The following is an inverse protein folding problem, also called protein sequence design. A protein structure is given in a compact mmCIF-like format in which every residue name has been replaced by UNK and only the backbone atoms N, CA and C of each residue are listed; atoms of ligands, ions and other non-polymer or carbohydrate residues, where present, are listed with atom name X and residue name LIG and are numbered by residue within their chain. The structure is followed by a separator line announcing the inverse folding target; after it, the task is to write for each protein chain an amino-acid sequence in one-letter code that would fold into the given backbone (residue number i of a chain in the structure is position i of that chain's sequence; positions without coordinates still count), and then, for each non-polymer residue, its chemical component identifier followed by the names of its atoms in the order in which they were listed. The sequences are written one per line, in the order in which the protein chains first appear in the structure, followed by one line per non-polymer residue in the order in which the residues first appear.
data_IF_095536290862
#
_entry.id   IF_095536290862
#
_cell.length_a   1.000
_cell.length_b   1.000
_cell.length_c   1.000
_cell.angle_alpha   90.00
_cell.angle_beta   90.00
_cell.angle_gamma   90.00
#
_symmetry.space_group_name_H-M   'P 1'
#
loop_
_entity.id
_entity.type
_entity.pdbx_description
1 polymer ?
#
# COMPACT_ATOMS: atom_id res chain seq x y z
N UNK A 1 -10.28 -5.02 7.70
CA UNK A 1 -10.44 -3.44 7.92
C UNK A 1 -9.30 -2.52 8.24
N UNK A 2 -9.78 -1.66 8.02
CA UNK A 2 -9.14 -0.77 8.74
C UNK A 2 -8.54 -0.91 10.20
N UNK A 3 -7.44 -0.61 10.66
CA UNK A 3 -6.61 -1.10 11.46
C UNK A 3 -6.67 -2.94 12.12
N UNK A 4 -7.17 -3.46 11.28
CA UNK A 4 -6.98 -5.37 11.66
C UNK A 4 -5.66 -5.56 11.86
N UNK A 5 -5.21 -6.77 12.83
CA UNK A 5 -3.73 -7.18 12.44
C UNK A 5 -3.73 -8.29 12.01
N UNK A 6 -3.29 -8.91 11.41
CA UNK A 6 -2.92 -10.01 10.94
C UNK A 6 -1.44 -10.89 11.48
N UNK A 7 -1.82 -11.34 12.76
CA UNK A 7 -0.41 -12.23 13.64
C UNK A 7 -0.01 -13.18 13.05
N UNK A 8 1.33 -13.38 13.18
CA UNK A 8 2.07 -14.55 12.63
C UNK A 8 3.35 -14.31 13.86
N UNK A 9 3.69 -15.35 14.43
CA UNK A 9 4.86 -15.57 15.33
C UNK A 9 4.47 -14.32 16.53
N UNK A 10 6.18 -13.59 16.46
CA UNK A 10 5.70 -12.45 17.13
C UNK A 10 5.36 -11.15 16.74
N UNK A 11 5.34 -11.35 15.05
CA UNK A 11 5.59 -10.19 14.24
C UNK A 11 3.40 -10.03 13.77
N UNK A 12 3.61 -8.56 13.37
CA UNK A 12 2.03 -8.80 12.90
C UNK A 12 2.05 -7.73 11.93
N UNK A 13 1.20 -7.92 10.45
CA UNK A 13 1.01 -6.64 9.25
C UNK A 13 -0.72 -6.21 9.90
N UNK A 14 -0.52 -4.66 10.05
CA UNK A 14 -1.75 -3.96 10.14
C UNK A 14 -2.43 -3.06 9.21
N UNK A 15 -3.44 -3.45 9.05
CA UNK A 15 -4.06 -3.44 7.45
C UNK A 15 -4.41 -1.54 7.57
N UNK A 16 -3.96 -1.11 6.65
CA UNK A 16 -4.23 0.21 6.15
C UNK A 16 -4.98 0.44 4.83
N UNK A 17 -6.47 0.59 4.74
CA UNK A 17 -7.35 1.02 3.77
C UNK A 17 -6.69 2.19 2.93
N UNK A 18 -6.60 1.55 1.51
CA UNK A 18 -5.87 2.48 0.48
C UNK A 18 -6.28 2.19 -0.68
N UNK A 19 -7.68 2.83 -0.50
CA UNK A 19 -8.65 2.51 -1.89
C UNK A 19 -8.33 3.56 -3.32
N UNK A 20 -8.65 3.43 -4.53
CA UNK A 20 -8.05 3.68 -5.38
C UNK A 20 -8.12 3.51 -6.84
N UNK A 21 -7.15 2.22 -6.63
CA UNK A 21 -6.75 1.51 -7.80
C UNK A 21 -7.85 0.58 -7.77
N UNK A 22 -8.75 0.26 -6.76
CA UNK A 22 -9.97 -0.22 -6.87
C UNK A 22 -10.61 0.05 -5.03
N UNK A 23 -11.88 -0.13 -5.06
CA UNK A 23 -12.15 0.12 -3.92
C UNK A 23 -12.28 -0.24 -2.50
N UNK A 24 -11.58 -1.79 -2.62
CA UNK A 24 -10.92 -2.58 -1.47
C UNK A 24 -9.21 -2.87 -1.70
N UNK A 25 -9.00 -1.80 -1.93
CA UNK A 25 -7.15 -2.11 -1.80
C UNK A 25 -6.95 -1.68 -0.59
N UNK A 26 -5.89 -2.51 0.28
CA UNK A 26 -4.79 -2.66 1.24
C UNK A 26 -3.58 -2.16 1.25
N UNK A 27 -2.82 -1.28 2.28
CA UNK A 27 -1.70 -1.55 2.56
C UNK A 27 -1.37 -2.30 3.70
N UNK A 28 -0.40 -3.33 3.79
CA UNK A 28 -0.16 -4.02 4.85
C UNK A 28 1.56 -3.63 5.25
N UNK A 29 0.72 -2.76 6.68
CA UNK A 29 2.25 -2.57 7.43
C UNK A 29 2.85 -2.97 8.29
N UNK A 30 4.16 -3.52 8.71
CA UNK A 30 4.85 -4.62 9.57
C UNK A 30 4.76 -4.23 10.47
N UNK A 31 4.88 -4.76 11.90
CA UNK A 31 4.40 -4.19 13.29
C UNK A 31 5.70 -2.52 13.85
N UNK A 32 7.08 -3.09 12.99
CA UNK A 32 7.73 -1.67 12.96
C UNK A 32 7.82 -1.12 12.37
N UNK A 33 7.03 -0.88 11.42
CA UNK A 33 6.40 -0.08 9.95
C UNK A 33 7.83 0.02 9.62
N UNK A 34 8.78 -1.17 9.54
CA UNK A 34 10.20 -1.00 8.55
C UNK A 34 9.54 -1.57 6.95
N UNK A 35 8.93 -1.88 6.71
CA UNK A 35 7.86 -2.74 5.48
C UNK A 35 6.71 -2.41 5.41
N UNK A 36 6.40 -2.08 3.88
CA UNK A 36 4.57 -2.01 3.71
C UNK A 36 4.73 -2.28 2.19
N UNK A 37 3.68 -3.25 2.42
CA UNK A 37 2.81 -4.27 1.01
C UNK A 37 2.32 -3.15 0.34
N UNK A 38 2.19 -2.34 -1.09
CA UNK A 38 1.26 -1.47 -1.07
C UNK A 38 0.46 -1.95 -1.81
N UNK A 39 0.34 -2.84 -2.35
CA UNK A 39 -0.62 -4.00 -3.37
C UNK A 39 -0.43 -2.76 -5.18
N UNK A 40 -1.22 -2.47 -5.63
CA UNK A 40 -1.42 -1.64 -6.75
C UNK A 40 -1.36 0.31 -5.98
N UNK A 41 -2.13 0.46 -5.24
CA UNK A 41 -2.10 1.81 -4.52
C UNK A 41 -0.61 2.58 -4.99
N UNK A 42 0.38 2.24 -4.72
CA UNK A 42 1.80 2.75 -5.09
C UNK A 42 2.92 2.02 -5.53
N UNK A 43 3.14 1.91 -6.87
CA UNK A 43 4.44 1.05 -7.36
C UNK A 43 5.71 1.76 -7.17
N UNK A 44 6.76 1.30 -7.97
CA UNK A 44 7.67 1.93 -7.83
C UNK A 44 7.85 3.20 -9.26
N UNK A 45 8.01 4.34 -8.65
CA UNK A 45 8.00 5.56 -9.32
C UNK A 45 6.48 5.25 -10.22
N UNK A 46 5.37 4.83 -10.05
CA UNK A 46 4.32 4.62 -10.94
C UNK A 46 2.91 4.46 -9.56
N UNK A 47 1.71 4.34 -9.85
CA UNK A 47 0.91 3.80 -9.46
C UNK A 47 0.21 2.71 -9.93
N UNK A 48 -0.92 2.02 -9.72
CA UNK A 48 -2.31 1.71 -10.40
C UNK A 48 -2.88 2.09 -10.66
N UNK A 49 -3.57 1.54 -11.88
CA UNK A 49 -5.20 2.23 -12.97
C UNK A 49 -5.57 2.62 -12.09
N UNK A 50 -6.58 3.69 -12.18
CA UNK A 50 -8.02 3.81 -11.17
C UNK A 50 -9.13 4.23 -12.11
N UNK A 51 -9.35 3.80 -13.23
CA UNK A 51 -10.62 3.56 -14.51
C UNK A 51 -11.43 2.29 -14.32
N UNK A 52 -11.22 1.53 -13.78
CA UNK A 52 -11.87 0.33 -13.47
C UNK A 52 -12.08 -0.17 -12.16
N UNK A 53 -12.78 -1.19 -11.94
CA UNK A 53 -13.04 -2.04 -10.59
C UNK A 53 -12.75 -0.93 -9.44
N UNK A 54 -14.30 -0.09 -9.93
CA UNK A 54 -14.85 1.31 -9.12
C UNK A 54 -12.98 2.30 -8.51
N UNK A 55 -12.36 1.93 -9.01
CA UNK A 55 -11.11 2.94 -8.98
C UNK A 55 -11.53 4.50 -9.28
N UNK A 56 -10.77 5.12 -8.20
CA UNK A 56 -10.94 6.50 -8.27
C UNK A 56 -9.14 7.52 -8.25
N UNK A 57 -8.88 8.08 -8.73
CA UNK A 57 -7.53 8.99 -9.04
C UNK A 57 -7.69 9.75 -7.51
N UNK A 58 -8.57 10.68 -7.25
CA UNK A 58 -8.31 11.21 -6.50
C UNK A 58 -8.57 10.56 -4.87
N UNK A 59 -9.41 9.29 -5.03
CA UNK A 59 -9.27 8.65 -3.72
C UNK A 59 -8.06 7.96 -3.63
N UNK A 60 -7.29 7.66 -4.91
CA UNK A 60 -6.06 6.95 -4.84
C UNK A 60 -4.88 8.05 -4.25
N UNK A 61 -4.89 9.46 -4.57
CA UNK A 61 -3.88 10.55 -4.18
C UNK A 61 -3.63 10.54 -2.69
N UNK A 62 -5.35 10.49 -2.03
CA UNK A 62 -5.94 10.85 -0.93
C UNK A 62 -4.94 9.52 -0.11
N UNK A 63 -5.07 8.28 -0.16
CA UNK A 63 -4.65 7.33 0.07
C UNK A 63 -3.27 7.00 0.46
N UNK A 64 -2.26 7.29 -0.96
CA UNK A 64 -1.06 7.55 -1.17
C UNK A 64 -0.64 8.90 0.03
N UNK A 65 -1.06 9.83 0.11
CA UNK A 65 -0.44 10.56 0.83
C UNK A 65 -0.86 11.13 2.20
N UNK A 66 -1.97 10.11 2.34
CA UNK A 66 -2.20 10.41 4.24
C UNK A 66 -1.86 8.74 4.87
N UNK A 67 -1.65 8.11 4.16
CA UNK A 67 -1.86 6.23 4.70
C UNK A 67 -0.14 5.90 4.25
N UNK A 68 0.65 6.24 3.04
CA UNK A 68 1.76 5.59 2.94
C UNK A 68 2.62 6.68 2.68
N UNK A 69 2.67 7.97 2.70
CA UNK A 69 3.71 8.95 2.78
C UNK A 69 3.87 9.65 4.09
N UNK A 70 3.00 8.99 5.29
CA UNK A 70 3.11 9.70 6.49
C UNK A 70 3.94 7.82 7.48
N UNK A 71 4.47 7.01 6.64
CA UNK A 71 5.36 6.16 7.15
C UNK A 71 6.70 6.88 7.17
N UNK A 72 7.31 6.23 8.17
CA UNK A 72 8.91 6.69 8.02
C UNK A 72 9.43 6.55 6.46
N UNK A 73 10.22 7.58 6.91
CA UNK A 73 11.12 7.44 5.18
C UNK A 73 12.43 6.44 5.15
N UNK A 74 12.48 5.27 5.72
CA UNK A 74 13.26 4.54 5.64
C UNK A 74 12.58 2.75 5.83
N UNK A 75 11.17 3.78 5.58
CA UNK A 75 10.14 2.48 4.99
C UNK A 75 10.49 1.76 3.92
N UNK A 76 10.61 0.51 3.75
CA UNK A 76 10.60 -0.15 2.30
C UNK A 76 9.20 -0.62 1.89
N UNK A 77 8.79 0.09 0.87
CA UNK A 77 7.71 -0.44 0.52
C UNK A 77 7.53 -1.60 -0.80
N UNK A 78 6.95 -2.29 -0.84
CA UNK A 78 7.02 -3.68 -1.78
C UNK A 78 5.74 -3.60 -2.27
N UNK A 79 5.82 -3.30 -3.70
CA UNK A 79 4.82 -3.14 -4.46
C UNK A 79 4.12 -4.79 -5.07
N UNK A 80 2.93 -4.65 -5.32
CA UNK A 80 2.35 -5.89 -5.89
C UNK A 80 3.24 -6.38 -7.31
N UNK A 81 3.17 -5.05 -8.22
CA UNK A 81 3.66 -5.17 -9.92
C UNK A 81 5.01 -4.32 -9.73
N UNK A 82 5.83 -4.72 -10.81
CA UNK A 82 6.65 -4.06 -11.56
C UNK A 82 6.56 -4.65 -12.75
N UNK A 83 7.37 -3.51 -14.08
CA UNK A 83 7.43 -3.61 -14.93
C UNK A 83 8.82 -3.59 -15.88
N UNK A 84 9.32 -3.12 -14.77
CA UNK A 84 10.74 -2.56 -15.60
C UNK A 84 12.39 -3.60 -14.61
N UNK A 85 11.72 -4.54 -14.31
CA UNK A 85 12.75 -5.78 -13.21
C UNK A 85 13.64 -4.85 -12.01
N UNK A 86 12.79 -3.63 -11.18
CA UNK A 86 13.28 -3.62 -10.19
C UNK A 86 12.97 -4.32 -9.39
N UNK A 87 14.07 -4.96 -8.96
CA UNK A 87 14.51 -5.62 -7.61
C UNK A 87 15.42 -5.56 -7.16
N UNK A 88 15.22 -5.59 -5.43
CA UNK A 88 16.15 -5.33 -4.85
C UNK A 88 17.14 -5.70 -4.76
#
# INVERSE_FOLDING_TARGET
SEGDKINFGQFFLSVRETPGHTDGCITLVLNDESMAFTGDTLLIRGCGRTDFQQGSPEKLYQSVHSKIFTLPAECILYPAHDYKGQTA
#
